data_IF_189565243925
#
_entry.id   IF_189565243925
#
_cell.length_a   1.000
_cell.length_b   1.000
_cell.length_c   1.000
_cell.angle_alpha   90.00
_cell.angle_beta   90.00
_cell.angle_gamma   90.00
#
_symmetry.space_group_name_H-M   'P 1'
#
loop_
_entity.id
_entity.type
_entity.pdbx_description
1 polymer ?
#
# COMPACT_ATOMS: atom_id res chain seq x y z
N UNK A 1 -30.06 -16.50 -31.80
CA UNK A 1 -29.43 -15.27 -31.30
C UNK A 1 -29.37 -14.76 -30.19
N UNK A 2 -30.10 -14.70 -29.34
CA UNK A 2 -30.02 -13.88 -27.91
C UNK A 2 -28.65 -14.92 -26.52
N UNK A 3 -28.31 -16.03 -27.20
CA UNK A 3 -27.57 -16.77 -26.03
C UNK A 3 -26.29 -17.00 -26.19
N UNK A 4 -25.65 -15.98 -28.03
CA UNK A 4 -24.59 -16.15 -27.91
C UNK A 4 -23.59 -14.78 -27.48
N UNK A 5 -24.43 -13.87 -26.60
CA UNK A 5 -23.68 -12.86 -25.93
C UNK A 5 -23.93 -13.12 -23.82
N UNK A 6 -24.29 -14.38 -23.71
CA UNK A 6 -24.29 -15.05 -22.53
C UNK A 6 -22.61 -15.27 -21.94
N UNK A 7 -22.08 -15.84 -23.01
CA UNK A 7 -20.83 -16.08 -21.95
C UNK A 7 -19.76 -14.80 -22.56
N UNK A 8 -19.74 -13.82 -23.43
CA UNK A 8 -19.05 -13.03 -23.46
C UNK A 8 -19.23 -11.92 -22.45
N UNK A 9 -20.75 -11.93 -21.80
CA UNK A 9 -20.59 -11.11 -20.45
C UNK A 9 -20.73 -11.19 -19.31
N UNK A 10 -20.90 -12.51 -19.12
CA UNK A 10 -20.15 -13.56 -18.19
C UNK A 10 -18.54 -13.10 -18.09
N UNK A 11 -17.78 -13.51 -19.24
CA UNK A 11 -16.32 -13.33 -18.89
C UNK A 11 -15.80 -12.05 -18.76
N UNK A 12 -16.28 -11.02 -19.24
CA UNK A 12 -16.39 -9.33 -18.71
C UNK A 12 -16.77 -9.30 -17.20
N UNK A 13 -17.99 -9.64 -16.29
CA UNK A 13 -18.18 -9.35 -14.80
C UNK A 13 -17.55 -10.05 -14.42
N UNK A 14 -16.82 -11.39 -14.81
CA UNK A 14 -15.61 -12.42 -14.10
C UNK A 14 -14.23 -11.26 -14.26
N UNK A 15 -14.08 -10.83 -15.69
CA UNK A 15 -12.69 -9.88 -15.78
C UNK A 15 -13.15 -8.54 -14.29
N UNK A 16 -13.86 -8.09 -14.62
CA UNK A 16 -13.87 -6.27 -13.75
C UNK A 16 -13.69 -7.02 -12.27
N UNK A 17 -14.43 -8.60 -12.05
CA UNK A 17 -14.62 -8.33 -10.34
C UNK A 17 -12.83 -8.95 -9.74
N UNK A 18 -12.06 -9.41 -10.74
CA UNK A 18 -10.50 -9.53 -10.26
C UNK A 18 -10.13 -8.21 -10.00
N UNK A 19 -10.56 -7.30 -10.30
CA UNK A 19 -9.21 -5.99 -10.04
C UNK A 19 -9.42 -5.51 -8.43
N UNK A 20 -10.64 -5.82 -7.68
CA UNK A 20 -11.07 -5.37 -6.58
C UNK A 20 -10.30 -5.95 -5.39
N UNK A 21 -9.40 -7.36 -5.51
CA UNK A 21 -8.60 -8.06 -4.68
C UNK A 21 -7.06 -8.09 -4.29
N UNK A 22 -6.90 -6.83 -5.28
CA UNK A 22 -5.46 -6.06 -4.79
C UNK A 22 -5.02 -5.43 -4.52
N UNK A 23 -5.93 -4.71 -3.75
CA UNK A 23 -5.92 -3.29 -2.31
C UNK A 23 -6.09 -4.64 -1.12
N UNK A 24 -4.55 -4.34 -0.32
CA UNK A 24 -4.38 -5.06 1.05
C UNK A 24 -5.14 -3.62 1.59
N UNK A 25 -5.79 -4.00 2.84
CA UNK A 25 -6.61 -3.15 3.67
C UNK A 25 -5.53 -2.32 4.39
N UNK A 26 -5.33 -0.64 3.92
CA UNK A 26 -4.57 -0.01 4.89
C UNK A 26 -4.97 0.03 6.54
N UNK A 27 -6.27 0.01 6.25
CA UNK A 27 -7.22 -0.19 7.78
C UNK A 27 -7.07 -1.42 8.64
N UNK A 28 -6.46 -2.76 7.58
CA UNK A 28 -5.98 -3.95 8.49
C UNK A 28 -4.77 -3.84 9.06
N UNK A 29 -3.83 -3.09 8.91
CA UNK A 29 -2.38 -2.75 9.37
C UNK A 29 -2.14 -1.36 9.86
N UNK A 30 -2.73 -0.48 9.71
CA UNK A 30 -2.61 0.86 10.40
C UNK A 30 -4.08 0.86 11.43
N UNK A 31 -3.09 2.28 12.50
CA UNK A 31 -4.35 2.89 12.73
C UNK A 31 -4.54 4.31 12.49
N UNK A 32 -5.41 4.53 11.77
CA UNK A 32 -5.67 5.68 10.86
C UNK A 32 -5.87 6.96 11.80
N UNK A 33 -6.32 6.66 13.27
CA UNK A 33 -6.68 7.96 14.12
C UNK A 33 -5.65 7.76 14.64
N UNK A 34 -4.28 7.71 14.64
CA UNK A 34 -3.12 7.50 15.33
C UNK A 34 -2.14 8.05 14.62
N UNK A 35 -1.17 9.05 15.22
CA UNK A 35 0.04 9.68 14.48
C UNK A 35 1.35 9.77 15.24
N UNK A 36 2.30 9.01 14.50
CA UNK A 36 3.69 8.78 15.25
C UNK A 36 4.86 9.95 14.48
N UNK A 37 5.33 11.10 14.89
CA UNK A 37 6.21 11.42 14.14
C UNK A 37 7.60 10.94 14.49
N UNK A 38 8.59 10.67 13.30
CA UNK A 38 9.67 10.69 13.30
C UNK A 38 10.62 11.82 12.92
N UNK A 39 11.88 11.86 13.50
CA UNK A 39 13.00 12.74 12.95
C UNK A 39 14.45 11.94 12.61
N UNK A 40 14.88 11.54 11.67
CA UNK A 40 15.96 11.24 11.40
C UNK A 40 16.02 11.41 10.25
N UNK A 41 17.80 10.85 9.57
CA UNK A 41 18.02 10.80 8.67
C UNK A 41 17.65 10.25 7.33
N UNK A 42 16.88 10.90 6.28
CA UNK A 42 16.44 10.11 5.28
C UNK A 42 17.88 8.97 4.15
N UNK A 43 17.52 7.99 4.49
CA UNK A 43 18.30 7.07 3.49
C UNK A 43 17.61 6.15 2.35
N UNK A 44 16.89 6.68 1.81
CA UNK A 44 16.07 5.89 0.55
C UNK A 44 14.92 6.21 0.08
N UNK A 45 14.47 7.09 -1.18
CA UNK A 45 13.03 6.87 -1.38
C UNK A 45 13.04 6.29 -2.33
N UNK A 46 11.79 5.41 -2.81
CA UNK A 46 11.58 4.42 -3.55
C UNK A 46 10.31 4.76 -4.34
N UNK A 47 10.51 5.62 -5.27
CA UNK A 47 9.59 6.41 -5.71
C UNK A 47 8.10 4.89 -6.89
N UNK A 48 7.43 4.40 -6.78
CA UNK A 48 6.93 3.63 -6.96
C UNK A 48 5.12 3.67 -7.09
N UNK A 49 4.37 3.31 -8.25
CA UNK A 49 3.12 3.13 -7.65
C UNK A 49 2.44 1.36 -7.91
N UNK A 50 1.90 1.25 -6.70
CA UNK A 50 1.13 1.98 -5.87
C UNK A 50 0.96 2.93 -4.88
N UNK A 51 2.07 1.83 -4.07
CA UNK A 51 2.70 2.61 -3.09
C UNK A 51 4.18 2.36 -2.65
N UNK A 52 4.42 4.18 -2.80
CA UNK A 52 6.37 4.44 -2.64
C UNK A 52 6.61 4.49 -0.78
N UNK A 53 7.80 4.25 -0.91
CA UNK A 53 8.41 3.91 0.25
C UNK A 53 9.61 4.80 0.80
N UNK A 54 9.83 5.48 2.08
CA UNK A 54 10.44 6.23 2.44
C UNK A 54 11.72 5.31 3.74
N UNK A 55 12.74 5.43 3.77
CA UNK A 55 13.56 4.61 4.46
C UNK A 55 14.17 5.88 5.49
N UNK A 56 14.27 5.77 6.43
CA UNK A 56 14.38 6.30 7.92
C UNK A 56 15.10 5.84 8.72
N UNK A 57 16.57 6.28 8.68
CA UNK A 57 17.84 6.09 10.28
C UNK A 57 17.55 7.15 11.43
N UNK A 58 16.32 6.56 12.38
CA UNK A 58 16.00 8.08 13.73
C UNK A 58 17.34 7.28 14.69
N UNK A 59 18.26 8.34 15.35
CA UNK A 59 18.72 8.23 16.52
C UNK A 59 18.14 8.37 17.65
N UNK A 60 17.74 7.12 18.40
CA UNK A 60 17.09 6.67 19.54
C UNK A 60 18.04 8.34 20.66
N UNK A 61 17.42 7.83 21.73
CA UNK A 61 17.93 8.58 23.09
C UNK A 61 18.96 8.25 23.66
N UNK A 62 19.14 6.35 23.52
CA UNK A 62 20.11 5.86 24.06
C UNK A 62 21.30 5.94 23.11
N UNK A 63 21.27 6.67 22.24
CA UNK A 63 22.44 6.58 20.78
C UNK A 63 22.15 5.09 19.84
N UNK A 64 21.55 4.49 20.21
CA UNK A 64 21.29 3.35 19.05
C UNK A 64 20.33 4.03 17.82
N UNK A 65 20.43 3.22 16.73
CA UNK A 65 19.57 3.40 15.16
C UNK A 65 18.72 2.65 15.29
N UNK A 66 17.39 3.21 14.78
CA UNK A 66 16.23 2.76 14.32
C UNK A 66 16.01 2.88 12.84
N UNK A 67 15.82 1.70 11.82
CA UNK A 67 15.67 2.12 10.93
C UNK A 67 13.95 2.15 10.50
N UNK A 68 13.02 2.97 10.51
CA UNK A 68 12.00 2.97 10.21
C UNK A 68 11.51 3.20 8.35
N UNK A 69 10.49 2.24 7.74
CA UNK A 69 10.35 1.82 6.46
C UNK A 69 8.85 2.55 6.69
N UNK A 70 8.80 3.69 6.10
CA UNK A 70 7.23 4.43 6.16
C UNK A 70 6.86 4.65 4.46
N UNK A 71 5.71 3.57 4.71
CA UNK A 71 4.95 3.26 3.10
C UNK A 71 3.56 4.40 2.94
N UNK A 72 3.79 4.77 1.32
CA UNK A 72 2.83 5.42 1.56
C UNK A 72 0.79 5.13 1.03
N UNK A 73 0.39 5.50 2.07
CA UNK A 73 -1.06 5.26 2.03
C UNK A 73 -1.74 5.09 0.72
N UNK A 74 -2.55 4.01 1.01
CA UNK A 74 -3.01 3.54 -0.02
C UNK A 74 -4.74 4.00 -0.46
#
# INVERSE_FOLDING_TARGET
MKRYLVAPVALLVLGAAAQGWAHHSFAATYLENQTVTIDGELVQFVLRNPHSFIDVDVTEKDGSKTRYVVEWAA
#
